data_IF_315306712858
#
_entry.id   IF_315306712858
#
_cell.length_a   1.000
_cell.length_b   1.000
_cell.length_c   1.000
_cell.angle_alpha   90.00
_cell.angle_beta   90.00
_cell.angle_gamma   90.00
#
_symmetry.space_group_name_H-M   'P 1'
#
loop_
_entity.id
_entity.type
_entity.pdbx_description
1 polymer ?
#
# COMPACT_ATOMS: atom_id res chain seq x y z
N UNK A 1 26.74 -0.09 22.04
CA UNK A 1 25.18 0.46 21.39
C UNK A 1 24.67 -0.79 22.13
N UNK A 2 23.52 -0.44 22.31
CA UNK A 2 22.56 -1.29 23.07
C UNK A 2 21.85 -2.06 22.44
N UNK A 3 21.69 -3.42 22.23
CA UNK A 3 20.56 -4.57 22.40
C UNK A 3 18.98 -3.99 21.87
N UNK A 4 18.96 -3.27 22.14
CA UNK A 4 17.19 -3.07 22.15
C UNK A 4 17.25 -1.87 20.87
N UNK A 5 18.58 -0.93 21.09
CA UNK A 5 18.31 0.01 19.59
C UNK A 5 17.92 -0.94 18.14
N UNK A 6 18.63 -2.26 18.26
CA UNK A 6 18.88 -3.03 17.01
C UNK A 6 17.65 -3.63 17.22
N UNK A 7 16.72 -3.83 17.71
CA UNK A 7 15.34 -4.78 17.79
C UNK A 7 14.76 -3.46 17.67
N UNK A 8 14.07 -2.20 17.95
CA UNK A 8 13.56 -1.38 17.41
C UNK A 8 13.89 -1.05 16.18
N UNK A 9 15.13 -0.78 15.54
CA UNK A 9 15.32 -0.66 14.59
C UNK A 9 14.49 -1.96 13.56
N UNK A 10 15.22 -2.78 13.42
CA UNK A 10 14.51 -4.18 12.96
C UNK A 10 12.69 -4.18 13.10
N UNK A 11 11.75 -3.86 13.64
CA UNK A 11 10.32 -3.41 14.18
C UNK A 11 10.03 -2.64 13.11
N UNK A 12 10.58 -1.71 13.46
CA UNK A 12 10.31 -0.35 12.46
C UNK A 12 10.48 -0.81 10.91
N UNK A 13 11.77 -1.51 10.32
CA UNK A 13 11.71 -1.51 9.12
C UNK A 13 10.23 -3.25 8.70
N UNK A 14 9.91 -3.84 9.63
CA UNK A 14 8.97 -5.04 9.50
C UNK A 14 7.38 -4.09 9.06
N UNK A 15 7.11 -3.14 9.35
CA UNK A 15 6.06 -2.32 9.48
C UNK A 15 6.25 -1.48 8.39
N UNK A 16 7.33 -1.09 7.73
CA UNK A 16 7.53 0.21 6.81
C UNK A 16 6.80 -0.19 5.32
N UNK A 17 6.16 -1.67 5.12
CA UNK A 17 5.41 -1.86 3.52
C UNK A 17 4.33 -1.62 3.51
N UNK A 18 3.83 -1.63 4.78
CA UNK A 18 2.35 -2.32 4.46
C UNK A 18 1.38 -0.48 4.10
N UNK A 19 1.58 -0.46 2.83
CA UNK A 19 0.12 -0.25 2.24
C UNK A 19 -1.66 -0.87 2.41
N UNK A 20 -1.53 -0.13 3.77
CA UNK A 20 -3.07 -0.55 4.33
C UNK A 20 -3.85 0.27 3.62
N UNK A 21 -4.59 0.59 2.79
CA UNK A 21 -5.23 1.19 2.30
C UNK A 21 -6.30 0.49 1.03
N UNK A 22 -7.54 0.70 1.07
CA UNK A 22 -8.25 0.27 -0.19
C UNK A 22 -8.72 1.08 -0.47
N UNK A 23 -9.27 1.45 -2.10
CA UNK A 23 -10.01 2.05 -2.53
C UNK A 23 -10.81 1.22 -3.36
N UNK A 24 -12.16 2.53 -3.63
CA UNK A 24 -13.29 1.80 -4.93
C UNK A 24 -12.72 2.06 -6.30
N UNK A 25 -12.87 0.92 -7.08
CA UNK A 25 -12.49 1.17 -8.47
C UNK A 25 -13.86 1.96 -9.03
N UNK A 26 -13.61 3.06 -9.31
CA UNK A 26 -14.34 3.59 -10.06
C UNK A 26 -14.62 3.63 -11.81
N UNK A 27 -13.30 2.89 -12.26
CA UNK A 27 -13.33 2.45 -13.82
C UNK A 27 -14.37 1.84 -14.61
N UNK A 28 -14.96 2.42 -15.47
CA UNK A 28 -16.06 1.48 -15.86
C UNK A 28 -15.68 0.29 -16.75
N UNK A 29 -14.54 0.86 -17.24
CA UNK A 29 -13.74 -0.19 -18.16
C UNK A 29 -12.48 -1.49 -17.59
N UNK A 30 -12.60 -1.42 -16.31
CA UNK A 30 -11.55 -1.99 -14.96
C UNK A 30 -12.61 -3.57 -15.09
N UNK A 31 -11.73 -4.76 -15.44
CA UNK A 31 -12.10 -5.71 -14.75
C UNK A 31 -12.96 -6.05 -13.52
N UNK A 32 -12.31 -5.16 -12.34
CA UNK A 32 -12.67 -5.06 -10.95
C UNK A 32 -13.67 -3.66 -10.67
N UNK A 33 -14.63 -3.10 -11.42
CA UNK A 33 -15.37 -2.23 -11.42
C UNK A 33 -16.28 -2.29 -10.40
N UNK A 34 -16.64 -1.67 -9.41
CA UNK A 34 -17.14 -1.41 -8.50
C UNK A 34 -17.06 -2.26 -7.32
N UNK A 35 -15.63 -3.23 -7.35
CA UNK A 35 -15.18 -3.51 -5.80
C UNK A 35 -14.03 -2.69 -5.07
N UNK A 36 -14.21 -3.12 -3.97
CA UNK A 36 -13.24 -2.28 -3.50
C UNK A 36 -11.92 -3.57 -2.86
N UNK A 37 -10.48 -2.79 -3.79
CA UNK A 37 -9.00 -3.22 -3.87
C UNK A 37 -8.30 -2.37 -2.93
N UNK A 38 -7.22 -3.57 -2.81
CA UNK A 38 -6.08 -3.33 -2.05
C UNK A 38 -4.82 -3.15 -2.95
N UNK A 39 -3.66 -2.67 -2.38
CA UNK A 39 -2.35 -2.48 -2.98
C UNK A 39 -2.54 -4.57 -3.14
N UNK A 40 -2.59 -5.25 -2.51
CA UNK A 40 -2.44 -6.91 -2.30
C UNK A 40 -3.02 -7.57 -3.71
N UNK A 41 -4.02 -6.63 -4.26
CA UNK A 41 -4.41 -7.43 -5.39
C UNK A 41 -3.79 -7.05 -6.95
N UNK A 42 -2.53 -6.40 -6.39
CA UNK A 42 -1.52 -5.68 -7.78
C UNK A 42 0.11 -6.44 -7.38
N UNK A 43 -0.43 -7.88 -6.08
CA UNK A 43 1.05 -8.27 -5.59
C UNK A 43 1.83 -8.66 -6.97
N UNK A 44 2.88 -8.41 -7.32
CA UNK A 44 4.29 -8.81 -8.07
C UNK A 44 3.66 -7.84 -9.33
N UNK A 45 3.21 -6.94 -9.03
CA UNK A 45 3.17 -6.20 -10.65
C UNK A 45 3.71 -4.55 -9.82
N UNK A 46 4.29 -3.85 -10.61
CA UNK A 46 4.59 -2.22 -10.57
C UNK A 46 3.42 -1.66 -10.58
N UNK A 47 3.16 -0.84 -9.78
CA UNK A 47 2.00 0.05 -9.61
C UNK A 47 2.45 1.45 -9.63
N UNK A 48 1.62 2.17 -9.61
CA UNK A 48 1.94 3.36 -9.29
C UNK A 48 0.83 4.33 -8.65
N UNK A 49 0.61 4.36 -7.87
CA UNK A 49 -0.30 5.36 -6.62
C UNK A 49 -0.10 6.91 -6.94
N UNK A 50 -0.84 7.82 -7.85
CA UNK A 50 -0.68 8.71 -7.82
C UNK A 50 -2.13 9.99 -7.02
N UNK A 51 -1.73 10.80 -5.60
CA UNK A 51 -2.79 11.31 -5.43
C UNK A 51 -2.42 12.90 -5.77
N UNK A 52 -3.11 13.26 -6.49
CA UNK A 52 -3.89 14.46 -7.03
C UNK A 52 -4.21 14.93 -5.89
N UNK A 53 -3.46 16.82 -5.73
CA UNK A 53 -4.50 17.66 -5.15
C UNK A 53 -5.17 18.60 -6.42
N UNK A 54 -6.71 18.82 -6.28
CA UNK A 54 -7.24 20.20 -6.88
C UNK A 54 -7.70 20.99 -6.10
N UNK A 55 -7.17 22.33 -6.41
CA UNK A 55 -8.04 23.45 -5.26
C UNK A 55 -9.69 24.09 -6.30
#
# INVERSE_FOLDING_TARGET
VNIYYYVFLLLTLVYSTDYNYSLIDLNPNSATYGATISPEYFEDQVTLHYFGHQY
#
